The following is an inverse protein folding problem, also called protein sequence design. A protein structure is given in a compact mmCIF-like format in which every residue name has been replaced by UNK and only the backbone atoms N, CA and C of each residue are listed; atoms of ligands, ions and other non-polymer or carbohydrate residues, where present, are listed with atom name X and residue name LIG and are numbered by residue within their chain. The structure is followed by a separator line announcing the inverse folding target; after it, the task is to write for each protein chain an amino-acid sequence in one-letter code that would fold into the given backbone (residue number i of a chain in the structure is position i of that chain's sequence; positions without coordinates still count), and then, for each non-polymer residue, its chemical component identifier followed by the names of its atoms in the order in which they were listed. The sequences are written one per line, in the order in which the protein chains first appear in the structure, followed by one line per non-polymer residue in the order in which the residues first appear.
data_IF_664202818650
#
_entry.id   IF_664202818650
#
_cell.length_a   1.000
_cell.length_b   1.000
_cell.length_c   1.000
_cell.angle_alpha   90.00
_cell.angle_beta   90.00
_cell.angle_gamma   90.00
#
_symmetry.space_group_name_H-M   'P 1'
#
loop_
_entity.id
_entity.type
_entity.pdbx_description
1 polymer ?
#
# COMPACT_ATOMS: atom_id res chain seq x y z
N UNK A 1 -12.02 24.24 -23.60
CA UNK A 1 -11.10 22.66 -24.72
C UNK A 1 -11.30 21.98 -23.79
N UNK A 2 -12.07 20.73 -23.63
CA UNK A 2 -11.23 19.45 -22.98
C UNK A 2 -10.50 19.19 -23.24
N UNK A 3 -9.27 18.80 -22.16
CA UNK A 3 -8.12 18.00 -22.51
C UNK A 3 -8.36 16.64 -22.74
N UNK A 4 -8.30 15.35 -23.44
CA UNK A 4 -8.07 14.07 -24.21
C UNK A 4 -7.70 13.48 -22.98
N UNK A 5 -8.71 12.75 -22.44
CA UNK A 5 -8.65 11.48 -21.66
C UNK A 5 -7.20 10.86 -21.92
N UNK A 6 -5.91 10.44 -20.66
CA UNK A 6 -4.96 10.20 -20.74
C UNK A 6 -5.53 8.32 -21.03
N UNK A 7 -4.26 8.00 -22.10
CA UNK A 7 -4.80 6.42 -22.38
C UNK A 7 -4.51 5.27 -21.03
N UNK A 8 -5.17 4.58 -20.72
CA UNK A 8 -5.16 4.18 -19.50
C UNK A 8 -3.94 2.64 -20.04
N UNK A 9 -3.06 2.72 -19.56
CA UNK A 9 -2.11 1.44 -19.93
C UNK A 9 -2.10 0.31 -18.57
N UNK A 10 -2.45 -0.51 -18.96
CA UNK A 10 -2.09 -2.31 -18.61
C UNK A 10 -0.56 -2.87 -18.40
N UNK A 11 -0.79 -3.39 -16.88
CA UNK A 11 0.32 -4.54 -17.22
C UNK A 11 0.06 -5.43 -17.06
N UNK A 12 0.70 -6.89 -17.27
CA UNK A 12 0.69 -8.20 -16.91
C UNK A 12 0.95 -8.26 -15.59
N UNK A 13 0.48 -9.27 -14.24
CA UNK A 13 1.64 -9.72 -13.39
C UNK A 13 2.76 -10.09 -13.73
N UNK A 14 3.79 -9.82 -13.02
CA UNK A 14 5.18 -9.51 -12.79
C UNK A 14 5.78 -11.23 -12.53
N UNK A 15 5.17 -12.11 -11.70
CA UNK A 15 4.26 -13.70 -11.75
C UNK A 15 4.92 -13.98 -13.20
N UNK A 16 3.72 -13.48 -14.43
CA UNK A 16 3.76 -14.36 -15.66
C UNK A 16 4.70 -14.16 -16.78
N UNK A 17 5.74 -12.48 -16.25
CA UNK A 17 6.71 -12.05 -17.28
C UNK A 17 7.68 -13.33 -17.64
N UNK A 18 7.66 -13.60 -18.68
CA UNK A 18 8.70 -15.04 -19.20
C UNK A 18 9.92 -14.03 -19.42
N UNK A 19 11.09 -14.17 -18.46
CA UNK A 19 12.32 -13.59 -18.92
C UNK A 19 12.86 -13.88 -20.19
N UNK A 20 12.28 -14.07 -21.08
CA UNK A 20 12.60 -14.03 -22.63
C UNK A 20 12.01 -13.79 -23.34
N UNK A 21 11.21 -12.16 -23.00
CA UNK A 21 10.80 -11.62 -23.82
C UNK A 21 11.48 -10.47 -24.38
N UNK A 22 12.22 -10.65 -25.55
CA UNK A 22 12.60 -9.57 -26.14
C UNK A 22 12.05 -8.46 -26.72
N UNK A 23 11.14 -8.18 -26.13
CA UNK A 23 10.34 -7.05 -25.89
C UNK A 23 10.96 -5.52 -25.38
N UNK A 24 11.13 -4.73 -26.22
CA UNK A 24 12.01 -3.40 -25.83
C UNK A 24 11.84 -3.35 -24.22
N UNK A 25 12.86 -3.31 -23.83
CA UNK A 25 13.44 -2.88 -22.26
C UNK A 25 11.85 -2.49 -21.81
N UNK A 26 11.14 -2.72 -20.96
CA UNK A 26 10.10 -2.25 -20.26
C UNK A 26 10.37 -0.93 -19.78
N UNK A 27 9.61 0.04 -20.49
CA UNK A 27 9.61 1.77 -20.03
C UNK A 27 9.91 1.77 -18.60
N UNK A 28 10.51 2.13 -18.11
CA UNK A 28 10.85 2.66 -16.41
C UNK A 28 9.54 2.71 -15.70
N UNK A 29 9.10 2.39 -15.29
CA UNK A 29 7.82 2.16 -14.05
C UNK A 29 8.01 2.96 -13.41
N UNK A 30 7.15 4.18 -13.15
CA UNK A 30 7.45 4.85 -11.48
C UNK A 30 5.87 4.70 -11.08
N UNK A 31 5.73 3.87 -10.08
CA UNK A 31 4.33 3.53 -9.52
C UNK A 31 4.11 5.32 -9.11
N UNK A 32 2.74 4.98 -8.35
CA UNK A 32 2.40 6.10 -7.65
C UNK A 32 3.40 6.85 -6.70
N UNK A 33 3.71 8.16 -6.51
CA UNK A 33 4.95 8.48 -5.24
C UNK A 33 3.89 8.37 -3.70
N UNK A 34 4.75 7.89 -2.90
CA UNK A 34 4.25 7.42 -1.53
C UNK A 34 3.15 9.19 -0.91
N UNK A 35 3.35 10.05 -1.52
CA UNK A 35 2.68 11.27 -0.92
C UNK A 35 1.02 10.98 -1.74
N UNK A 36 1.14 10.24 -2.38
CA UNK A 36 -0.55 9.74 -3.08
C UNK A 36 -1.04 9.23 -2.22
N UNK A 37 -0.25 8.17 -1.27
CA UNK A 37 -0.99 7.22 -0.18
C UNK A 37 -1.90 8.38 0.87
N UNK A 38 -0.89 9.34 0.91
CA UNK A 38 -0.64 10.33 2.44
C UNK A 38 -2.30 11.32 2.63
N UNK A 39 -3.01 10.42 2.91
CA UNK A 39 -4.49 10.84 3.13
C UNK A 39 -5.46 9.84 3.76
N UNK A 40 -6.61 9.66 3.82
CA UNK A 40 -7.69 8.59 4.47
C UNK A 40 -8.74 8.29 3.36
N UNK A 41 -8.73 7.02 3.20
CA UNK A 41 -9.21 6.08 2.50
C UNK A 41 -10.17 5.44 2.95
N UNK A 42 -11.45 5.30 2.26
CA UNK A 42 -12.56 4.66 2.96
C UNK A 42 -12.55 3.46 2.18
N UNK A 43 -12.35 2.14 3.30
CA UNK A 43 -12.61 0.71 2.74
C UNK A 43 -13.63 0.70 1.66
N UNK A 44 -14.20 0.02 0.86
CA UNK A 44 -15.70 -0.13 0.20
C UNK A 44 -15.88 -1.69 0.30
N UNK A 45 -14.61 -2.55 0.15
CA UNK A 45 -15.07 -4.03 -0.01
C UNK A 45 -13.50 -4.49 0.15
N UNK A 46 -13.78 -5.93 1.26
CA UNK A 46 -12.56 -6.16 1.92
C UNK A 46 -12.74 -7.92 1.50
N UNK A 47 -11.97 -8.55 1.24
CA UNK A 47 -11.42 -10.33 1.90
C UNK A 47 -11.05 -10.31 3.16
N UNK A 48 -11.20 -9.61 4.44
CA UNK A 48 -10.33 -10.11 5.24
C UNK A 48 -11.76 -10.46 6.55
N UNK A 49 -11.73 -11.67 6.94
CA UNK A 49 -13.11 -11.76 7.46
C UNK A 49 -13.59 -10.96 8.36
N UNK A 50 -12.48 -10.90 9.38
CA UNK A 50 -12.62 -9.52 10.56
C UNK A 50 -13.45 -8.20 10.48
N UNK A 51 -13.13 -7.79 9.05
CA UNK A 51 -14.30 -6.86 8.19
C UNK A 51 -16.00 -7.12 8.26
N UNK A 52 -16.20 -8.07 8.34
CA UNK A 52 -17.41 -8.33 7.88
C UNK A 52 -18.41 -8.26 9.34
N UNK A 53 -17.52 -7.73 10.44
CA UNK A 53 -18.82 -7.30 11.73
C UNK A 53 -18.51 -5.92 11.94
N UNK A 54 -17.36 -4.98 10.95
CA UNK A 54 -17.10 -3.69 10.81
C UNK A 54 -17.96 -2.72 10.04
N UNK A 55 -18.25 -1.61 10.73
CA UNK A 55 -18.61 -0.51 9.62
C UNK A 55 -17.13 0.74 9.75
N UNK A 56 -17.70 1.42 8.60
CA UNK A 56 -16.95 3.17 8.69
C UNK A 56 -15.65 2.73 8.86
N UNK A 57 -15.10 1.94 8.17
CA UNK A 57 -13.89 0.99 7.65
C UNK A 57 -12.77 2.52 7.15
N UNK A 58 -11.87 2.92 7.44
CA UNK A 58 -11.25 4.21 7.24
C UNK A 58 -9.36 3.76 7.57
N UNK A 59 -9.10 4.30 6.57
CA UNK A 59 -7.29 3.91 6.37
C UNK A 59 -6.02 4.78 6.30
N UNK A 60 -5.43 5.51 7.37
CA UNK A 60 -5.45 6.93 7.39
C UNK A 60 -3.83 6.61 7.14
N UNK A 61 -3.20 6.93 6.10
CA UNK A 61 -1.78 6.94 5.94
C UNK A 61 -0.73 7.75 6.28
N UNK A 62 0.04 8.37 7.13
CA UNK A 62 1.35 9.02 6.91
C UNK A 62 2.42 8.91 7.02
N UNK A 63 3.05 9.91 6.52
CA UNK A 63 4.69 9.93 6.21
C UNK A 63 5.51 9.83 7.71
N UNK A 64 6.06 8.90 7.92
CA UNK A 64 7.50 8.69 8.70
C UNK A 64 8.51 9.40 8.64
N UNK A 65 9.48 9.79 9.23
CA UNK A 65 10.25 10.29 9.00
C UNK A 65 11.57 9.31 8.22
N UNK A 66 12.15 9.91 6.93
CA UNK A 66 13.02 8.78 6.18
C UNK A 66 14.43 9.34 6.85
N UNK A 67 14.96 8.14 6.87
CA UNK A 67 16.70 8.02 7.22
C UNK A 67 17.08 7.61 5.49
N UNK A 68 18.24 8.51 5.59
CA UNK A 68 18.80 8.37 4.08
C UNK A 68 19.49 6.87 3.57
N UNK A 69 19.35 5.87 5.17
CA UNK A 69 19.81 5.07 5.04
C UNK A 69 18.79 3.32 5.32
N UNK A 70 17.12 4.12 5.53
CA UNK A 70 16.35 3.69 5.77
C UNK A 70 15.20 3.55 4.60
N UNK A 71 14.69 2.15 4.19
CA UNK A 71 13.77 2.44 3.45
C UNK A 71 12.43 3.11 3.69
N UNK A 72 11.65 4.25 2.74
CA UNK A 72 10.27 4.34 2.82
C UNK A 72 9.52 4.05 4.12
N UNK A 73 8.87 4.62 4.78
CA UNK A 73 8.27 4.18 5.85
C UNK A 73 6.76 4.86 6.08
N UNK A 74 5.74 4.50 6.47
CA UNK A 74 4.28 4.97 6.01
C UNK A 74 3.66 4.41 7.61
N UNK A 75 3.06 5.24 8.40
CA UNK A 75 2.47 5.12 9.16
C UNK A 75 1.23 4.99 8.71
N UNK A 76 0.59 3.44 9.55
CA UNK A 76 -0.59 3.25 8.95
C UNK A 76 -2.16 3.14 10.51
N UNK A 77 -2.80 3.85 10.04
CA UNK A 77 -4.24 4.01 11.64
C UNK A 77 -5.01 3.44 10.94
N UNK A 78 -5.84 2.29 10.75
CA UNK A 78 -7.07 1.84 10.55
C UNK A 78 -8.17 1.93 11.46
N UNK A 79 -9.05 2.42 11.42
CA UNK A 79 -10.25 2.84 12.29
C UNK A 79 -11.13 2.49 12.05
N UNK A 80 -12.17 1.55 12.76
CA UNK A 80 -13.90 1.25 12.35
C UNK A 80 -14.06 1.25 13.76
N UNK A 81 -15.73 0.92 13.64
CA UNK A 81 -16.66 0.79 14.84
C UNK A 81 -17.14 -0.50 14.13
N UNK A 82 -17.92 -1.25 15.44
CA UNK A 82 -18.60 -2.61 15.24
C UNK A 82 -19.92 -2.22 14.20
N UNK A 83 -20.09 -2.78 13.66
CA UNK A 83 -21.23 -2.88 12.96
C UNK A 83 -22.75 -1.99 13.24
N UNK A 84 -23.03 -2.98 14.68
CA UNK A 84 -24.08 -2.63 16.00
C UNK A 84 -24.07 -1.00 16.02
N UNK A 85 -22.74 -0.58 15.88
CA UNK A 85 -22.78 0.84 16.12
C UNK A 85 -21.89 1.23 18.14
N UNK A 86 -22.11 0.05 18.55
CA UNK A 86 -21.78 -0.19 19.95
C UNK A 86 -20.13 -0.01 20.38
N UNK A 87 -19.80 0.40 21.24
CA UNK A 87 -18.52 0.55 21.75
C UNK A 87 -17.54 1.17 21.19
N UNK A 88 -17.84 2.41 20.39
CA UNK A 88 -17.27 3.59 19.57
C UNK A 88 -16.37 3.06 18.46
N UNK A 89 -14.99 3.81 17.76
CA UNK A 89 -14.10 3.76 16.89
C UNK A 89 -13.17 3.07 17.95
N UNK A 90 -12.78 1.87 17.37
CA UNK A 90 -11.38 1.04 17.57
C UNK A 90 -10.63 1.18 16.73
N UNK A 91 -9.16 1.32 16.83
CA UNK A 91 -8.08 1.12 15.67
C UNK A 91 -6.79 -0.08 16.01
N UNK A 92 -6.39 -0.04 14.74
CA UNK A 92 -5.45 -1.06 14.77
C UNK A 92 -4.58 -0.02 14.09
N UNK A 93 -3.21 -0.31 14.61
CA UNK A 93 -1.79 0.51 14.23
C UNK A 93 -1.09 0.08 13.84
N UNK A 94 -0.05 0.26 12.56
CA UNK A 94 0.75 -0.46 12.12
C UNK A 94 2.07 0.43 11.28
N UNK A 95 2.85 -0.28 10.64
CA UNK A 95 4.20 0.80 9.82
C UNK A 95 3.90 -0.37 8.45
N UNK A 96 3.94 0.82 7.76
CA UNK A 96 4.06 -0.20 5.93
C UNK A 96 6.18 0.51 6.05
N UNK A 97 6.77 -0.68 5.12
CA UNK A 97 8.05 -0.38 4.85
C UNK A 97 8.03 -0.99 3.66
N UNK A 98 8.37 0.21 3.21
CA UNK A 98 8.71 -0.46 1.31
C UNK A 98 9.90 -1.54 1.05
N UNK A 99 9.54 -2.61 1.05
CA UNK A 99 10.21 -4.09 0.37
C UNK A 99 11.52 -3.17 -0.67
N UNK A 100 12.64 -3.64 -0.01
CA UNK A 100 14.03 -3.52 -0.71
C UNK A 100 13.53 -4.32 -1.79
N UNK A 101 13.79 -3.63 -3.11
CA UNK A 101 13.64 -4.28 -4.01
C UNK A 101 14.90 -5.58 -4.56
N UNK A 102 14.64 -6.73 -3.95
CA UNK A 102 16.12 -7.74 -4.67
C UNK A 102 16.31 -7.97 -5.99
N UNK A 103 15.19 -7.57 -6.64
CA UNK A 103 15.12 -7.81 -7.93
C UNK A 103 16.80 -6.65 -8.72
N UNK A 104 17.80 -7.15 -8.74
CA UNK A 104 18.77 -6.47 -9.52
C UNK A 104 18.57 -5.76 -11.01
N UNK A 105 17.43 -5.24 -11.06
CA UNK A 105 16.56 -4.53 -12.47
C UNK A 105 16.14 -3.26 -11.99
N UNK A 106 17.11 -2.49 -12.32
CA UNK A 106 16.44 -0.98 -12.27
C UNK A 106 16.04 -0.20 -10.97
N UNK A 107 17.55 0.44 -10.14
CA UNK A 107 17.73 1.39 -9.66
C UNK A 107 16.49 2.58 -9.44
N UNK A 108 15.06 1.95 -8.61
CA UNK A 108 13.75 2.34 -9.19
C UNK A 108 13.43 2.35 -7.95
N UNK A 109 12.94 3.14 -6.96
CA UNK A 109 12.57 3.16 -5.34
C UNK A 109 10.82 3.08 -5.90
N UNK A 110 10.17 1.96 -6.68
CA UNK A 110 8.89 2.16 -7.12
C UNK A 110 7.72 2.19 -6.54
N UNK A 111 8.21 1.75 -4.99
CA UNK A 111 7.13 2.26 -3.97
C UNK A 111 5.95 1.09 -4.43
N UNK A 112 5.97 -0.19 -4.93
CA UNK A 112 4.84 -0.56 -5.37
C UNK A 112 4.50 -2.07 -4.54
N UNK A 113 5.27 -1.99 -3.63
CA UNK A 113 5.65 -3.42 -2.69
C UNK A 113 5.52 -2.71 -0.96
N UNK A 114 5.21 -3.44 -0.38
CA UNK A 114 4.97 -2.79 1.19
C UNK A 114 5.15 -3.74 2.67
N UNK A 115 6.13 -3.86 3.18
CA UNK A 115 5.39 -5.69 4.24
C UNK A 115 5.24 -4.12 5.68
N UNK A 116 3.69 -4.97 6.48
CA UNK A 116 3.05 -4.53 6.93
C UNK A 116 3.76 -4.73 8.48
N UNK A 117 3.77 -3.99 9.62
CA UNK A 117 4.29 -4.61 11.07
C UNK A 117 3.10 -3.55 11.92
N UNK A 118 2.12 -4.41 12.46
CA UNK A 118 1.35 -3.66 13.86
C UNK A 118 2.17 -3.21 14.80
N UNK A 119 2.01 -2.34 15.63
CA UNK A 119 2.12 -1.53 16.69
C UNK A 119 1.67 -1.78 17.96
N UNK A 120 2.16 -1.38 19.14
CA UNK A 120 1.74 -1.57 20.61
C UNK A 120 1.93 -3.54 20.85
N UNK A 121 0.56 -4.04 21.22
CA UNK A 121 -0.04 -5.25 21.51
C UNK A 121 -0.11 -6.41 20.12
N UNK A 122 -0.31 -5.75 18.75
CA UNK A 122 -0.09 -6.48 17.45
C UNK A 122 1.55 -6.24 16.92
N UNK A 123 2.62 -5.91 17.45
CA UNK A 123 3.50 -5.65 17.27
C UNK A 123 3.93 -7.57 16.28
N UNK A 124 3.91 -8.35 17.18
CA UNK A 124 4.05 -9.74 16.23
C UNK A 124 3.10 -10.58 15.33
N UNK A 125 2.29 -9.16 14.43
CA UNK A 125 1.77 -9.50 13.79
C UNK A 125 2.43 -8.70 12.30
N UNK A 126 2.47 -9.32 11.45
CA UNK A 126 2.99 -9.04 9.89
C UNK A 126 2.50 -8.86 8.67
N UNK A 127 2.68 -8.86 7.44
CA UNK A 127 2.42 -8.91 6.38
C UNK A 127 3.39 -8.75 5.13
N UNK A 128 3.45 -9.68 4.24
CA UNK A 128 4.22 -9.52 2.87
C UNK A 128 3.60 -9.34 2.05
#
# INVERSE_FOLDING_TARGET
MSSPAAAITLRAPSKYASSSSSASSPASYSGPSAEFLHRTWSVTHSTLSMWRTARNVRITYKPLPSSSSSPARIDDLVEYENRSGKGGVKSVAGVDTACSGDDDDDNNNNNTSWDWRGKGLLFFVTSH
#
